data_IF_154552787992
#
_entry.id   IF_154552787992
#
_cell.length_a   1.000
_cell.length_b   1.000
_cell.length_c   1.000
_cell.angle_alpha   90.00
_cell.angle_beta   90.00
_cell.angle_gamma   90.00
#
_symmetry.space_group_name_H-M   'P 1'
#
loop_
_entity.id
_entity.type
_entity.pdbx_description
1 polymer ?
#
# COMPACT_ATOMS: atom_id res chain seq x y z
N UNK A 1 -13.49 -12.12 11.21
CA UNK A 1 -12.37 -11.44 11.41
C UNK A 1 -12.12 -11.54 9.49
N UNK A 2 -11.81 -10.65 8.67
CA UNK A 2 -11.61 -10.59 7.40
C UNK A 2 -10.05 -9.90 7.15
N UNK A 3 -9.54 -10.59 6.00
CA UNK A 3 -8.21 -10.18 5.86
C UNK A 3 -7.91 -10.32 4.02
N UNK A 4 -7.37 -9.20 3.62
CA UNK A 4 -7.56 -8.15 2.19
C UNK A 4 -5.94 -8.78 2.06
N UNK A 5 -5.65 -8.87 0.71
CA UNK A 5 -4.15 -8.81 0.26
C UNK A 5 -4.51 -8.23 -1.23
N UNK A 6 -3.58 -7.04 -1.59
CA UNK A 6 -3.40 -6.50 -2.75
C UNK A 6 -2.12 -6.41 -3.23
N UNK A 7 -1.47 -6.78 -4.59
CA UNK A 7 -0.30 -5.96 -4.85
C UNK A 7 -0.73 -5.03 -6.34
N UNK A 8 0.21 -3.97 -6.34
CA UNK A 8 0.07 -3.19 -7.31
C UNK A 8 1.63 -2.98 -7.73
N UNK A 9 2.12 -3.09 -9.00
CA UNK A 9 3.40 -2.82 -9.84
C UNK A 9 3.27 -1.38 -10.10
N UNK A 10 4.30 -1.25 -10.78
CA UNK A 10 5.10 0.08 -10.81
C UNK A 10 5.07 0.29 -11.83
N UNK A 11 4.05 1.53 -11.99
CA UNK A 11 4.03 2.22 -13.41
C UNK A 11 5.30 2.64 -14.29
N UNK A 12 5.15 1.92 -15.16
CA UNK A 12 6.14 2.22 -16.09
C UNK A 12 5.36 3.05 -17.69
N UNK A 13 6.22 4.15 -17.41
CA UNK A 13 5.42 5.68 -17.99
C UNK A 13 5.92 5.29 -19.53
N UNK A 14 6.70 3.67 -20.08
CA UNK A 14 6.35 3.58 -21.59
C UNK A 14 8.16 3.81 -22.05
N UNK A 15 8.62 5.23 -21.49
CA UNK A 15 10.41 5.53 -21.94
C UNK A 15 11.43 4.92 -20.81
N UNK A 16 11.26 4.01 -19.94
CA UNK A 16 12.18 3.45 -19.15
C UNK A 16 12.81 2.44 -19.89
N UNK A 17 13.94 2.12 -19.96
CA UNK A 17 14.31 1.00 -20.63
C UNK A 17 14.62 -0.01 -19.16
N UNK A 18 15.07 -1.29 -19.49
CA UNK A 18 15.66 -2.04 -18.51
C UNK A 18 15.12 -2.00 -17.19
N UNK A 19 14.00 -1.55 -16.91
CA UNK A 19 13.43 -1.51 -15.52
C UNK A 19 13.62 -0.43 -14.90
N UNK A 20 14.26 0.31 -15.52
CA UNK A 20 14.94 1.50 -14.36
C UNK A 20 13.67 2.96 -13.81
N UNK A 21 12.52 1.98 -14.29
CA UNK A 21 11.42 2.39 -14.11
C UNK A 21 10.89 2.51 -12.68
N UNK A 22 11.61 1.14 -11.92
CA UNK A 22 11.11 0.68 -10.23
C UNK A 22 12.53 1.58 -9.53
N UNK A 23 13.71 2.44 -9.93
CA UNK A 23 14.78 2.80 -9.39
C UNK A 23 14.29 4.24 -9.04
N UNK A 24 14.74 4.55 -7.75
CA UNK A 24 14.65 5.91 -7.42
C UNK A 24 16.03 6.36 -6.53
N UNK A 25 17.02 7.04 -6.72
CA UNK A 25 18.26 8.24 -5.83
C UNK A 25 17.24 8.59 -4.71
N UNK A 26 17.64 8.84 -3.12
CA UNK A 26 17.30 8.94 -2.45
C UNK A 26 18.83 9.75 -1.97
N UNK A 27 19.41 10.83 -2.02
CA UNK A 27 20.35 11.80 -2.12
C UNK A 27 19.89 12.41 -0.04
N UNK A 28 21.08 12.45 0.30
CA UNK A 28 20.93 12.96 1.64
C UNK A 28 21.53 14.26 1.11
N UNK A 29 21.75 14.82 0.55
CA UNK A 29 21.85 16.72 0.53
C UNK A 29 21.62 17.49 -1.00
N UNK A 30 20.29 16.48 -1.35
CA UNK A 30 19.94 16.99 -2.63
C UNK A 30 19.53 19.19 -2.84
N UNK A 31 20.18 19.54 -3.46
CA UNK A 31 20.56 21.04 -3.92
C UNK A 31 19.45 20.99 -5.08
N UNK A 32 19.35 20.17 -6.02
CA UNK A 32 18.76 20.10 -7.54
C UNK A 32 18.27 18.88 -7.60
N UNK A 33 17.39 18.51 -8.39
CA UNK A 33 16.34 17.34 -8.52
C UNK A 33 17.32 16.07 -8.94
N UNK A 34 18.66 16.18 -9.47
CA UNK A 34 19.68 15.18 -9.70
C UNK A 34 20.34 15.02 -8.71
N UNK A 35 20.32 13.58 -8.34
CA UNK A 35 21.53 13.15 -7.07
C UNK A 35 22.58 13.96 -6.93
N UNK A 36 23.30 14.40 -6.09
CA UNK A 36 24.48 14.67 -5.84
C UNK A 36 25.52 13.33 -5.90
N UNK A 37 26.45 13.17 -6.54
CA UNK A 37 27.63 12.34 -6.92
C UNK A 37 27.90 11.86 -5.77
N UNK A 38 28.06 10.72 -5.09
CA UNK A 38 28.46 9.70 -4.14
C UNK A 38 27.91 10.01 -2.41
N UNK A 39 26.89 10.56 -3.00
CA UNK A 39 25.69 11.28 -1.80
C UNK A 39 24.46 10.20 -1.71
N UNK A 40 24.55 9.55 -2.55
CA UNK A 40 22.95 9.13 -2.40
C UNK A 40 22.93 7.35 -2.49
N UNK A 41 21.64 6.57 -2.05
CA UNK A 41 21.26 5.67 -1.96
C UNK A 41 20.15 5.19 -3.09
N UNK A 42 20.60 4.08 -3.76
CA UNK A 42 19.93 3.62 -4.69
C UNK A 42 18.31 2.46 -3.84
N UNK A 43 16.95 3.04 -4.21
CA UNK A 43 15.96 2.79 -4.02
C UNK A 43 15.14 1.46 -5.10
N UNK A 44 15.21 0.66 -4.68
CA UNK A 44 13.87 -0.31 -5.46
C UNK A 44 12.85 -0.07 -5.27
N UNK A 45 11.96 0.38 -5.79
CA UNK A 45 10.51 0.29 -5.83
C UNK A 45 10.11 -0.85 -6.36
N UNK A 46 9.47 -2.40 -5.57
CA UNK A 46 8.91 -3.71 -5.84
C UNK A 46 7.77 -3.57 -6.25
N UNK A 47 6.77 -2.87 -6.68
CA UNK A 47 5.67 -2.09 -5.92
C UNK A 47 5.12 -1.92 -4.69
N UNK A 48 3.71 -1.70 -4.69
CA UNK A 48 3.26 -1.60 -3.22
C UNK A 48 2.37 -2.62 -2.99
N UNK A 49 2.45 -3.71 -1.94
CA UNK A 49 2.25 -4.67 -1.16
C UNK A 49 1.18 -4.20 0.00
N UNK A 50 -0.07 -4.56 -0.22
CA UNK A 50 -0.63 -3.93 1.14
C UNK A 50 -2.01 -5.29 1.53
N UNK A 51 -1.58 -5.11 2.88
CA UNK A 51 -2.21 -6.25 3.86
C UNK A 51 -3.22 -5.98 4.64
N UNK A 52 -4.83 -5.56 4.72
CA UNK A 52 -5.48 -5.24 5.56
C UNK A 52 -5.84 -6.57 6.70
N UNK A 53 -6.23 -5.98 7.97
CA UNK A 53 -6.93 -6.81 8.33
C UNK A 53 -8.25 -5.95 9.45
N UNK A 54 -9.48 -6.63 9.71
CA UNK A 54 -10.47 -5.98 9.79
C UNK A 54 -11.48 -7.18 10.84
N UNK A 55 -11.79 -6.71 11.59
CA UNK A 55 -12.57 -7.32 12.91
C UNK A 55 -13.72 -6.22 12.65
N UNK A 56 -14.84 -7.13 12.60
CA UNK A 56 -16.24 -6.33 12.69
C UNK A 56 -16.94 -7.01 13.59
N UNK A 57 -17.72 -6.26 14.52
CA UNK A 57 -18.56 -6.92 15.52
C UNK A 57 -19.91 -6.39 14.73
N UNK A 58 -21.21 -7.29 15.01
CA UNK A 58 -22.32 -6.96 13.83
C UNK A 58 -23.50 -7.73 14.88
N UNK A 59 -24.48 -6.76 14.35
CA UNK A 59 -26.12 -7.13 15.44
C UNK A 59 -26.64 -7.00 14.75
N UNK A 60 -28.05 -8.06 14.59
CA UNK A 60 -28.76 -8.10 14.25
C UNK A 60 -30.00 -6.94 15.00
N UNK A 61 -30.45 -6.50 14.20
CA UNK A 61 -31.86 -5.62 14.50
C UNK A 61 -33.04 -6.54 14.40
N UNK A 62 -33.73 -6.96 15.94
CA UNK A 62 -34.48 -7.44 15.77
C UNK A 62 -35.75 -5.93 16.15
N UNK A 63 -36.84 -6.29 14.89
CA UNK A 63 -37.84 -5.80 15.43
C UNK A 63 -39.62 -6.26 14.82
N UNK A 64 -40.27 -6.70 15.35
CA UNK A 64 -41.46 -7.27 15.38
C UNK A 64 -42.10 -6.41 14.30
N UNK A 65 -42.52 -7.12 13.09
CA UNK A 65 -43.40 -6.88 12.40
C UNK A 65 -42.44 -6.38 10.99
N UNK A 66 -41.25 -6.41 10.43
CA UNK A 66 -40.50 -6.33 9.22
C UNK A 66 -40.57 -7.27 9.20
N UNK A 67 -40.35 -7.87 7.47
CA UNK A 67 -40.51 -8.75 6.33
C UNK A 67 -38.05 -8.65 6.15
N UNK A 68 -37.56 -8.53 6.58
CA UNK A 68 -36.41 -8.04 6.63
C UNK A 68 -35.78 -7.83 8.25
N UNK A 69 -34.54 -8.35 8.18
CA UNK A 69 -33.68 -8.18 9.11
C UNK A 69 -32.48 -7.17 8.77
N UNK A 70 -32.54 -5.92 9.09
CA UNK A 70 -31.17 -4.78 8.77
C UNK A 70 -30.24 -5.52 10.05
N UNK A 71 -29.10 -5.24 9.83
CA UNK A 71 -27.76 -5.47 10.21
C UNK A 71 -26.80 -4.60 10.84
N UNK A 72 -26.13 -3.92 11.79
CA UNK A 72 -25.25 -3.11 12.19
C UNK A 72 -23.81 -3.90 12.52
N UNK A 73 -22.79 -2.93 11.75
CA UNK A 73 -21.72 -3.73 12.03
C UNK A 73 -20.75 -2.49 12.55
N UNK A 74 -20.06 -2.63 13.34
CA UNK A 74 -18.84 -2.00 13.92
C UNK A 74 -17.32 -2.96 14.09
N UNK A 75 -16.74 -1.99 12.99
CA UNK A 75 -15.19 -2.62 13.07
C UNK A 75 -14.21 -2.01 13.31
N UNK A 76 -13.22 -2.65 13.47
CA UNK A 76 -11.61 -2.11 13.72
C UNK A 76 -10.80 -2.68 12.54
N UNK A 77 -9.93 -2.03 12.02
CA UNK A 77 -9.00 -2.49 11.20
C UNK A 77 -7.39 -2.20 11.01
N UNK A 78 -6.59 -2.55 10.82
CA UNK A 78 -5.29 -2.28 10.50
C UNK A 78 -4.43 -2.49 8.84
N UNK A 79 -3.97 -2.09 8.53
CA UNK A 79 -3.11 -1.72 7.19
C UNK A 79 -2.13 -1.80 7.20
N UNK A 80 -1.15 -3.19 6.67
CA UNK A 80 0.22 -3.02 6.61
C UNK A 80 0.63 -2.65 4.92
N UNK A 81 1.24 -1.54 5.00
CA UNK A 81 1.76 -1.19 3.29
C UNK A 81 3.45 -1.45 3.33
N UNK A 82 3.98 -1.72 2.16
CA UNK A 82 5.41 -2.29 1.40
C UNK A 82 5.53 -1.83 0.58
N UNK A 83 6.62 -0.93 -0.44
CA UNK A 83 6.68 -0.20 -1.28
C UNK A 83 8.22 -0.17 -1.28
N UNK A 84 9.29 -0.44 -0.83
CA UNK A 84 10.46 0.01 -0.86
C UNK A 84 11.45 -1.08 -0.38
N UNK A 85 12.48 -1.80 -1.42
CA UNK A 85 13.41 -2.32 -1.12
C UNK A 85 14.88 -2.02 -1.30
N UNK A 86 15.72 -1.98 -0.01
CA UNK A 86 16.75 -1.93 -0.01
C UNK A 86 17.97 -2.60 -0.99
N UNK A 87 18.59 -1.77 -1.79
CA UNK A 87 20.00 -2.52 -2.33
C UNK A 87 20.85 -1.92 -1.53
N UNK A 88 21.81 -2.85 -1.26
CA UNK A 88 22.91 -2.57 -0.29
C UNK A 88 24.48 -2.54 -2.04
#
# INVERSE_FOLDING_TARGET
FEVSYETFDVKNQGNSKNGAHMYCALDRDATSASATANKYVLLKSEGLFDVSFMLNACYDIITEGFAFSPYVCAGIGSDLASMFNTTN
#
